data_IF_824735695104
#
_entry.id   IF_824735695104
#
_cell.length_a   1.000
_cell.length_b   1.000
_cell.length_c   1.000
_cell.angle_alpha   90.00
_cell.angle_beta   90.00
_cell.angle_gamma   90.00
#
_symmetry.space_group_name_H-M   'P 1'
#
loop_
_entity.id
_entity.type
_entity.pdbx_description
1 polymer ?
#
# COMPACT_ATOMS: atom_id res chain seq x y z
N UNK A 1 -48.27 27.25 12.45
CA UNK A 1 -48.45 27.60 11.27
C UNK A 1 -48.51 26.18 10.05
N UNK A 2 -49.69 25.20 9.85
CA UNK A 2 -49.65 24.10 9.22
C UNK A 2 -50.23 24.29 7.63
N UNK A 3 -49.07 24.38 7.13
CA UNK A 3 -49.17 24.58 5.40
C UNK A 3 -50.15 23.49 5.23
N UNK A 4 -51.29 23.32 4.58
CA UNK A 4 -51.91 22.27 4.35
C UNK A 4 -51.87 22.43 2.49
N UNK A 5 -51.00 21.10 2.43
CA UNK A 5 -50.64 20.62 0.89
C UNK A 5 -52.21 20.56 -0.03
N UNK A 6 -52.21 20.84 -1.36
CA UNK A 6 -53.44 20.57 -2.04
C UNK A 6 -53.16 19.77 -2.73
N UNK A 7 -53.66 18.37 -3.09
CA UNK A 7 -53.26 17.42 -4.09
C UNK A 7 -53.96 17.90 -5.12
N UNK A 8 -52.62 17.57 -5.82
CA UNK A 8 -53.02 17.64 -7.35
C UNK A 8 -53.80 16.85 -8.20
N UNK A 9 -54.77 17.04 -8.75
CA UNK A 9 -55.60 16.22 -9.87
C UNK A 9 -54.96 14.93 -10.50
N UNK A 10 -55.57 14.41 -10.20
CA UNK A 10 -55.86 12.77 -10.90
C UNK A 10 -54.98 12.43 -12.34
N UNK A 11 -55.33 13.56 -13.02
CA UNK A 11 -55.04 13.53 -14.57
C UNK A 11 -53.61 13.80 -14.69
N UNK A 12 -53.14 15.31 -13.69
CA UNK A 12 -51.67 15.84 -13.76
C UNK A 12 -51.44 14.42 -13.34
N UNK A 13 -51.27 14.14 -12.71
CA UNK A 13 -50.25 12.60 -11.87
C UNK A 13 -50.02 11.67 -12.70
N UNK A 14 -51.17 11.22 -13.86
CA UNK A 14 -51.39 9.95 -14.45
C UNK A 14 -50.51 10.59 -15.95
N UNK A 15 -50.59 11.67 -16.61
CA UNK A 15 -49.82 13.04 -17.38
C UNK A 15 -48.21 12.82 -17.13
N UNK A 16 -47.90 13.08 -15.81
CA UNK A 16 -46.59 12.90 -15.24
C UNK A 16 -46.05 11.49 -15.44
N UNK A 17 -46.45 10.90 -14.69
CA UNK A 17 -46.37 9.28 -14.81
C UNK A 17 -45.97 8.75 -16.44
N UNK A 18 -46.72 9.32 -17.58
CA UNK A 18 -46.46 9.20 -18.61
C UNK A 18 -45.07 8.77 -19.50
N UNK A 19 -45.05 10.90 -18.99
CA UNK A 19 -43.92 11.50 -19.21
C UNK A 19 -42.16 10.73 -18.94
N UNK A 20 -42.62 10.48 -17.79
CA UNK A 20 -41.48 9.57 -17.36
C UNK A 20 -41.28 8.48 -18.08
N UNK A 21 -41.87 7.66 -18.16
CA UNK A 21 -42.11 6.10 -18.93
C UNK A 21 -41.29 6.51 -20.23
N UNK A 22 -41.94 7.28 -20.93
CA UNK A 22 -41.43 7.72 -22.40
C UNK A 22 -39.40 8.10 -22.55
N UNK A 23 -39.18 8.55 -21.42
CA UNK A 23 -37.60 9.16 -21.06
C UNK A 23 -37.61 8.11 -20.48
N UNK A 24 -38.15 7.00 -19.72
CA UNK A 24 -37.13 5.60 -19.38
C UNK A 24 -36.86 4.65 -20.57
N UNK A 25 -38.14 4.74 -21.59
CA UNK A 25 -37.95 3.86 -22.83
C UNK A 25 -36.68 4.37 -24.42
N UNK A 26 -36.36 5.34 -23.90
CA UNK A 26 -35.10 5.65 -24.92
C UNK A 26 -33.66 4.98 -24.49
N UNK A 27 -33.54 4.96 -23.60
CA UNK A 27 -32.12 3.87 -23.21
C UNK A 27 -32.01 2.54 -23.30
N UNK A 28 -31.70 2.25 -24.37
CA UNK A 28 -30.90 1.02 -25.03
C UNK A 28 -31.16 0.19 -25.97
N UNK A 29 -30.58 1.14 -27.09
CA UNK A 29 -29.40 0.49 -28.33
C UNK A 29 -28.24 0.45 -28.35
N UNK A 30 -27.79 -0.34 -27.72
CA UNK A 30 -26.11 -0.52 -27.50
C UNK A 30 -25.69 -1.21 -28.58
N UNK A 31 -25.36 -0.45 -30.42
CA UNK A 31 -24.57 -1.27 -31.03
C UNK A 31 -23.32 -1.69 -30.56
N UNK A 32 -23.41 -3.35 -30.70
CA UNK A 32 -22.23 -4.25 -30.44
C UNK A 32 -21.33 -4.16 -31.84
N UNK A 33 -20.23 -3.35 -31.39
CA UNK A 33 -19.03 -3.18 -32.50
C UNK A 33 -18.69 -4.23 -32.57
N UNK A 34 -18.21 -4.66 -33.75
CA UNK A 34 -17.58 -6.26 -34.28
C UNK A 34 -16.08 -5.53 -33.34
N UNK A 35 -15.29 -5.96 -32.57
CA UNK A 35 -14.02 -5.28 -32.37
C UNK A 35 -12.86 -5.65 -33.41
N UNK A 36 -12.22 -4.53 -33.88
CA UNK A 36 -11.54 -4.60 -35.22
C UNK A 36 -9.76 -5.49 -35.09
N UNK A 37 -10.13 -6.20 -33.56
CA UNK A 37 -9.35 -7.33 -33.32
C UNK A 37 -9.30 -8.59 -33.21
N UNK A 38 -10.24 -8.97 -33.79
CA UNK A 38 -11.10 -10.10 -34.01
C UNK A 38 -10.37 -11.02 -35.13
N UNK A 39 -9.74 -11.90 -34.91
CA UNK A 39 -9.06 -12.41 -36.38
C UNK A 39 -7.90 -11.66 -36.86
N UNK A 40 -7.19 -11.19 -35.62
CA UNK A 40 -5.99 -10.53 -35.87
C UNK A 40 -4.68 -11.50 -36.03
N UNK A 41 -4.10 -11.60 -37.21
CA UNK A 41 -2.70 -12.38 -36.54
C UNK A 41 -1.94 -12.18 -35.41
N UNK A 42 -1.62 -13.08 -34.67
CA UNK A 42 -0.73 -13.28 -33.22
C UNK A 42 -0.05 -11.79 -33.21
N UNK A 43 1.34 -12.25 -34.07
CA UNK A 43 2.40 -11.30 -34.30
C UNK A 43 1.64 -9.67 -34.63
N UNK A 44 0.76 -9.09 -35.27
CA UNK A 44 0.47 -7.93 -35.84
C UNK A 44 -0.38 -7.66 -34.22
N UNK A 45 -1.25 -8.28 -33.56
CA UNK A 45 -2.00 -8.20 -32.14
C UNK A 45 -0.87 -7.68 -31.06
N UNK A 46 0.66 -8.70 -31.13
CA UNK A 46 1.19 -8.52 -30.03
C UNK A 46 2.30 -7.34 -30.34
N UNK A 47 2.28 -6.90 -31.45
CA UNK A 47 3.00 -5.41 -31.76
C UNK A 47 2.19 -4.74 -31.50
N UNK A 48 0.65 -4.68 -31.82
CA UNK A 48 0.06 -3.46 -31.42
C UNK A 48 -0.13 -3.05 -29.98
N UNK A 49 0.05 -4.26 -29.30
CA UNK A 49 -0.25 -3.99 -27.93
C UNK A 49 1.23 -3.29 -27.48
N UNK A 50 2.22 -3.85 -27.64
CA UNK A 50 3.58 -3.66 -27.77
C UNK A 50 3.54 -2.15 -27.66
N UNK A 51 3.27 -1.51 -29.22
CA UNK A 51 3.61 -0.44 -29.69
C UNK A 51 2.38 0.51 -28.43
N UNK A 52 0.97 0.42 -27.53
CA UNK A 52 0.38 1.03 -26.85
C UNK A 52 0.86 0.87 -25.76
N UNK A 53 2.32 -0.16 -25.43
CA UNK A 53 3.26 -0.36 -23.94
C UNK A 53 4.15 1.39 -24.23
N UNK A 54 4.80 1.66 -25.33
CA UNK A 54 5.76 2.58 -25.87
C UNK A 54 5.28 3.75 -25.57
N UNK A 55 4.10 3.90 -26.00
CA UNK A 55 3.19 5.32 -25.72
C UNK A 55 2.69 5.22 -24.49
N UNK A 56 2.77 4.55 -23.62
CA UNK A 56 2.00 4.99 -22.40
C UNK A 56 0.84 4.48 -22.12
N UNK A 57 -0.13 4.17 -23.12
CA UNK A 57 -0.92 3.47 -23.53
C UNK A 57 -1.56 2.48 -22.58
N UNK A 58 -1.23 2.25 -21.22
CA UNK A 58 -1.47 1.16 -20.54
C UNK A 58 -2.83 0.25 -20.84
N UNK A 59 -4.05 0.96 -20.47
CA UNK A 59 -5.39 0.47 -20.47
C UNK A 59 -5.61 -0.03 -22.30
N UNK A 60 -4.77 0.25 -23.27
CA UNK A 60 -4.97 0.42 -24.52
C UNK A 60 -4.32 -1.31 -24.41
N UNK A 61 -2.91 -1.41 -24.12
CA UNK A 61 -2.09 -2.61 -23.76
C UNK A 61 -2.84 -3.22 -23.36
N UNK A 62 -3.61 -3.51 -22.27
CA UNK A 62 -3.86 -4.33 -21.30
C UNK A 62 -4.84 -5.05 -22.08
N UNK A 63 -6.10 -4.48 -23.06
CA UNK A 63 -6.98 -5.09 -23.77
C UNK A 63 -6.36 -5.44 -25.00
N UNK A 64 -5.85 -5.24 -25.44
CA UNK A 64 -4.84 -5.69 -26.63
C UNK A 64 -4.22 -7.24 -26.60
N UNK A 65 -3.26 -7.05 -25.48
CA UNK A 65 -2.83 -8.45 -24.29
C UNK A 65 -3.76 -9.46 -23.86
N UNK A 66 -4.61 -8.76 -23.39
CA UNK A 66 -6.21 -9.82 -22.43
C UNK A 66 -6.50 -10.58 -24.33
N UNK A 67 -7.12 -10.04 -24.97
CA UNK A 67 -7.38 -10.14 -26.50
C UNK A 67 -6.23 -10.71 -27.10
N UNK A 68 -5.38 -10.94 -27.19
CA UNK A 68 -4.14 -11.65 -27.61
C UNK A 68 -4.55 -13.51 -26.84
N UNK A 69 -4.27 -13.38 -25.33
CA UNK A 69 -4.54 -14.52 -24.68
C UNK A 69 -5.89 -15.09 -25.14
N UNK A 70 -6.50 -14.56 -25.05
CA UNK A 70 -8.08 -14.96 -25.34
C UNK A 70 -8.18 -15.67 -26.57
N UNK A 71 -7.54 -14.90 -27.79
CA UNK A 71 -7.72 -15.90 -29.11
C UNK A 71 -6.64 -16.80 -29.29
N UNK A 72 -5.48 -16.80 -29.02
CA UNK A 72 -4.70 -17.82 -29.03
C UNK A 72 -3.77 -18.04 -27.34
N UNK A 73 -4.13 -19.05 -26.25
CA UNK A 73 -3.73 -19.56 -25.31
C UNK A 73 -2.63 -20.16 -25.39
N UNK A 74 -2.68 -20.32 -26.21
CA UNK A 74 -0.85 -21.82 -26.40
C UNK A 74 -0.48 -20.98 -27.58
N UNK A 75 0.20 -19.83 -27.72
CA UNK A 75 0.44 -19.25 -29.07
C UNK A 75 2.10 -18.94 -27.98
N UNK A 76 2.44 -18.32 -29.30
CA UNK A 76 4.34 -18.35 -29.16
C UNK A 76 4.68 -17.29 -27.89
N UNK A 77 3.76 -16.10 -27.93
CA UNK A 77 3.66 -15.01 -27.40
C UNK A 77 2.78 -14.94 -26.15
N UNK A 78 2.29 -16.23 -25.86
CA UNK A 78 1.40 -15.79 -24.74
C UNK A 78 1.57 -15.09 -23.11
N UNK A 79 2.53 -16.28 -23.16
CA UNK A 79 3.38 -16.22 -21.76
C UNK A 79 3.92 -15.09 -21.18
N UNK A 80 4.56 -14.48 -22.62
CA UNK A 80 5.03 -12.94 -22.46
C UNK A 80 3.95 -11.90 -22.43
N UNK A 81 2.69 -12.02 -23.16
CA UNK A 81 2.10 -11.24 -23.35
C UNK A 81 0.83 -11.44 -22.16
N UNK A 82 1.08 -12.46 -21.36
CA UNK A 82 0.69 -12.43 -19.36
C UNK A 82 1.66 -11.75 -18.39
N UNK A 83 3.07 -11.29 -18.87
CA UNK A 83 3.88 -10.59 -17.87
C UNK A 83 3.60 -9.35 -18.49
N UNK A 84 3.43 -8.93 -19.87
CA UNK A 84 2.88 -7.79 -19.80
C UNK A 84 1.77 -7.13 -19.84
N UNK A 85 0.79 -7.77 -19.83
CA UNK A 85 -0.40 -7.80 -19.36
C UNK A 85 -0.64 -7.12 -17.84
N UNK A 86 0.08 -7.92 -17.21
CA UNK A 86 0.33 -7.23 -15.60
C UNK A 86 1.24 -6.21 -15.22
N UNK A 87 2.32 -6.31 -15.89
CA UNK A 87 3.02 -4.46 -16.15
C UNK A 87 2.55 -3.75 -16.55
N UNK A 88 0.93 -3.29 -18.03
CA UNK A 88 0.53 -2.81 -18.20
C UNK A 88 -0.50 -1.78 -16.84
N UNK A 89 -0.93 -3.42 -16.33
CA UNK A 89 -2.45 -3.14 -15.26
C UNK A 89 -1.36 -2.54 -14.38
N UNK A 90 -0.07 -2.82 -13.95
CA UNK A 90 0.24 -1.78 -12.66
C UNK A 90 0.75 -0.71 -13.02
N UNK A 91 1.52 -0.20 -14.17
CA UNK A 91 1.83 1.38 -14.68
C UNK A 91 -0.08 2.19 -14.48
N UNK A 92 -0.98 1.45 -15.06
CA UNK A 92 -2.57 1.63 -15.47
C UNK A 92 -2.71 2.29 -13.47
N UNK A 93 -2.41 1.79 -12.71
CA UNK A 93 -2.64 1.94 -11.24
C UNK A 93 -3.80 0.67 -11.32
N UNK A 94 -3.84 -0.47 -12.06
CA UNK A 94 -4.49 -1.19 -11.05
C UNK A 94 -4.11 -2.15 -10.65
N UNK A 95 -3.36 -2.21 -9.48
CA UNK A 95 -2.35 -3.05 -8.71
C UNK A 95 -3.29 -4.24 -8.62
N UNK A 96 -4.76 -4.47 -7.90
CA UNK A 96 -5.45 -5.43 -7.76
C UNK A 96 -5.57 -6.42 -8.90
N UNK A 97 -5.63 -5.90 -10.33
CA UNK A 97 -6.01 -6.92 -11.44
C UNK A 97 -4.09 -7.10 -11.87
N UNK A 98 -3.37 -6.87 -11.36
CA UNK A 98 -1.84 -6.80 -11.55
C UNK A 98 -1.88 -8.21 -10.48
N UNK A 99 -2.27 -7.86 -9.61
CA UNK A 99 -2.12 -9.05 -8.56
C UNK A 99 -2.68 -10.22 -9.12
N UNK A 100 -3.91 -10.38 -9.29
CA UNK A 100 -4.64 -11.82 -9.75
C UNK A 100 -3.99 -12.20 -11.18
N UNK A 101 -3.83 -11.04 -12.06
CA UNK A 101 -3.05 -11.81 -13.35
C UNK A 101 -1.91 -12.39 -12.98
N UNK A 102 -0.73 -11.66 -12.00
CA UNK A 102 0.32 -12.37 -11.44
C UNK A 102 0.35 -13.39 -11.19
N UNK A 103 -0.50 -13.79 -10.32
CA UNK A 103 -0.94 -15.19 -9.27
C UNK A 103 -1.17 -16.23 -10.87
N UNK A 104 -2.43 -15.57 -11.47
CA UNK A 104 -2.12 -16.96 -12.36
C UNK A 104 -1.23 -17.27 -13.00
N UNK A 105 -0.43 -16.16 -13.05
CA UNK A 105 0.85 -16.79 -13.90
C UNK A 105 1.23 -17.28 -13.12
N UNK A 106 1.72 -17.34 -12.00
CA UNK A 106 3.04 -18.13 -11.10
C UNK A 106 2.07 -19.81 -11.17
N UNK A 107 0.79 -19.57 -11.27
CA UNK A 107 0.01 -21.00 -10.78
C UNK A 107 0.27 -22.04 -11.90
N UNK A 108 0.15 -20.71 -12.91
CA UNK A 108 0.35 -21.58 -14.61
C UNK A 108 1.78 -22.05 -15.12
N UNK A 109 3.07 -20.86 -15.16
CA UNK A 109 4.19 -21.47 -14.95
C UNK A 109 4.77 -20.95 -14.02
N UNK A 110 5.31 -21.65 -13.06
CA UNK A 110 5.93 -21.89 -12.00
C UNK A 110 7.88 -21.84 -12.26
N UNK A 111 8.01 -22.32 -13.30
CA UNK A 111 9.17 -22.72 -13.65
C UNK A 111 9.37 -21.96 -14.85
N UNK A 112 8.69 -20.98 -15.20
CA UNK A 112 9.27 -20.09 -16.21
C UNK A 112 10.30 -18.83 -15.58
N UNK A 113 11.16 -18.84 -16.94
CA UNK A 113 12.76 -17.82 -16.86
C UNK A 113 12.44 -15.91 -16.05
N UNK A 114 11.59 -15.79 -16.09
CA UNK A 114 11.41 -14.43 -15.32
C UNK A 114 9.91 -14.83 -14.43
N UNK A 115 9.99 -15.60 -13.84
CA UNK A 115 8.85 -15.97 -12.55
C UNK A 115 9.62 -14.84 -11.71
N UNK A 116 10.73 -15.04 -11.13
CA UNK A 116 11.32 -13.77 -10.39
C UNK A 116 11.16 -12.18 -10.74
N UNK A 117 10.76 -11.85 -12.24
CA UNK A 117 10.07 -10.67 -12.33
C UNK A 117 8.68 -10.64 -11.45
N UNK A 118 8.27 -12.09 -12.06
CA UNK A 118 6.79 -11.54 -11.73
C UNK A 118 6.36 -11.40 -10.00
N UNK A 119 7.31 -12.14 -8.97
CA UNK A 119 7.63 -12.15 -7.74
C UNK A 119 7.83 -10.47 -7.32
N UNK A 120 8.31 -10.06 -7.60
CA UNK A 120 8.90 -8.76 -7.74
C UNK A 120 7.79 -7.72 -8.13
N UNK A 121 6.87 -8.16 -9.35
CA UNK A 121 6.16 -7.08 -9.65
C UNK A 121 4.89 -7.02 -8.71
N UNK A 122 4.80 -8.47 -8.10
CA UNK A 122 3.75 -8.27 -7.27
C UNK A 122 4.20 -7.99 -6.14
N UNK A 123 4.74 -7.97 -5.57
CA UNK A 123 5.72 -6.86 -4.09
C UNK A 123 5.66 -5.84 -4.52
N UNK A 124 5.85 -5.23 -5.98
CA UNK A 124 5.42 -3.69 -5.98
C UNK A 124 4.21 -3.29 -6.20
N UNK A 125 3.09 -4.28 -6.77
CA UNK A 125 2.01 -3.82 -6.85
C UNK A 125 1.16 -3.95 -5.36
N UNK A 126 2.02 -4.89 -4.66
CA UNK A 126 0.98 -5.32 -3.36
C UNK A 126 1.74 -3.26 -2.40
N UNK A 127 2.87 -3.46 -2.28
CA UNK A 127 3.75 -2.09 -1.70
C UNK A 127 3.19 -0.79 -2.39
N UNK A 128 2.81 -0.66 -3.35
CA UNK A 128 1.88 0.39 -4.22
C UNK A 128 0.46 1.07 -3.97
N UNK A 129 -0.56 -0.26 -3.56
CA UNK A 129 -1.78 -0.59 -3.33
C UNK A 129 -2.56 1.02 -2.58
N UNK A 130 -1.14 1.34 -1.89
CA UNK A 130 -2.00 2.55 -0.35
C UNK A 130 -0.95 3.68 -0.20
N UNK A 131 -0.07 4.05 -1.47
CA UNK A 131 0.73 5.17 -1.56
C UNK A 131 0.74 6.03 -2.73
N UNK A 132 -0.15 5.99 -3.71
CA UNK A 132 -0.12 6.82 -4.73
C UNK A 132 -1.51 8.25 -4.53
N UNK A 133 -2.44 7.81 -4.49
CA UNK A 133 -3.87 8.59 -4.48
C UNK A 133 -4.16 9.25 -2.75
N UNK A 134 -3.78 8.50 -2.04
CA UNK A 134 -3.88 9.20 -0.64
C UNK A 134 -2.70 10.62 0.02
N UNK A 135 -1.23 9.64 -0.48
CA UNK A 135 -0.72 10.56 0.28
C UNK A 135 -0.39 12.27 -0.42
N UNK A 136 -0.84 11.94 -1.46
CA UNK A 136 -0.51 13.63 -2.40
C UNK A 136 -1.49 14.58 -1.68
N UNK A 137 -2.31 14.31 -1.11
CA UNK A 137 -3.33 14.91 -0.71
C UNK A 137 -3.77 15.23 0.75
N UNK A 138 -3.39 14.29 1.30
CA UNK A 138 -3.64 13.98 2.63
C UNK A 138 -2.25 13.16 3.36
N UNK A 139 -1.60 14.37 3.76
CA UNK A 139 -0.47 13.37 4.72
C UNK A 139 -0.39 12.55 5.89
N UNK A 140 -1.10 11.62 5.16
CA UNK A 140 -1.47 10.13 5.79
C UNK A 140 -0.14 9.48 6.38
N UNK A 141 0.27 8.83 7.12
CA UNK A 141 1.12 8.24 7.68
C UNK A 141 0.65 6.55 7.39
N UNK A 142 1.62 5.95 6.13
CA UNK A 142 1.52 4.69 5.74
C UNK A 142 1.72 3.44 7.39
N UNK A 143 2.33 4.05 8.49
CA UNK A 143 2.50 3.03 9.23
C UNK A 143 1.02 2.80 10.36
N UNK A 144 -0.18 3.50 9.58
CA UNK A 144 -1.25 3.64 10.91
C UNK A 144 -2.42 2.74 10.40
N UNK A 145 -2.11 2.30 8.30
CA UNK A 145 -3.46 1.70 7.79
C UNK A 145 -3.27 -0.13 7.99
N UNK A 146 -3.91 -0.71 7.65
CA UNK A 146 -3.80 -2.10 7.69
C UNK A 146 -2.48 -2.57 6.92
N UNK A 147 -1.78 -3.25 7.34
CA UNK A 147 -0.28 -3.50 7.07
C UNK A 147 -0.15 -5.21 6.59
N UNK A 148 -1.61 -5.48 6.37
CA UNK A 148 -1.82 -6.88 5.25
C UNK A 148 -1.05 -6.93 3.93
N UNK A 149 -1.46 -6.02 3.17
CA UNK A 149 -0.63 -5.55 1.67
C UNK A 149 0.95 -5.35 2.34
N UNK A 150 1.52 -4.32 2.84
CA UNK A 150 2.97 -4.32 2.79
C UNK A 150 3.26 -5.59 3.39
N UNK A 151 3.18 -6.28 4.19
CA UNK A 151 3.41 -7.68 4.75
C UNK A 151 3.40 -8.67 3.71
N UNK A 152 2.31 -8.82 2.89
CA UNK A 152 2.40 -9.24 1.19
C UNK A 152 3.36 -8.88 0.21
N UNK A 153 3.63 -7.54 0.39
CA UNK A 153 4.97 -7.04 -0.76
C UNK A 153 6.16 -7.35 0.19
N UNK A 154 6.44 -7.76 1.56
CA UNK A 154 7.40 -7.80 2.36
C UNK A 154 7.85 -9.20 1.85
N UNK A 155 6.87 -9.90 2.41
CA UNK A 155 6.98 -11.58 1.37
C UNK A 155 7.43 -12.17 0.19
N UNK A 156 6.52 -11.14 -0.63
CA UNK A 156 7.19 -11.34 -2.01
C UNK A 156 8.38 -11.00 -2.24
N UNK A 157 9.09 -9.76 -2.12
CA UNK A 157 10.33 -9.09 -2.38
C UNK A 157 11.65 -10.63 -1.18
N UNK A 158 11.01 -11.22 -0.18
CA UNK A 158 11.77 -12.38 0.43
C UNK A 158 11.96 -13.14 -0.52
N UNK A 159 10.43 -13.56 -0.99
CA UNK A 159 11.04 -14.96 -2.67
C UNK A 159 12.10 -14.18 -3.47
N UNK A 160 12.03 -13.05 -4.00
CA UNK A 160 13.02 -13.12 -4.84
C UNK A 160 14.50 -12.90 -3.80
N UNK A 161 14.81 -12.22 -3.16
CA UNK A 161 15.57 -11.94 -2.85
C UNK A 161 16.68 -13.88 -2.11
N UNK A 162 15.56 -13.95 -1.06
CA UNK A 162 16.23 -15.80 -1.18
C UNK A 162 16.00 -16.62 -1.94
N UNK A 163 15.29 -16.67 -3.06
CA UNK A 163 15.18 -17.96 -3.61
C UNK A 163 15.89 -17.17 -4.97
N UNK A 164 15.89 -16.44 -5.76
CA UNK A 164 16.54 -15.45 -6.85
C UNK A 164 17.04 -14.63 -6.88
N UNK A 165 18.50 -14.82 -5.87
CA UNK A 165 19.43 -13.84 -5.34
C UNK A 165 20.35 -13.19 -6.30
N UNK A 166 20.54 -14.15 -7.56
CA UNK A 166 21.34 -13.90 -8.94
C UNK A 166 20.48 -13.03 -9.75
N UNK A 167 19.11 -13.05 -9.32
CA UNK A 167 18.50 -12.29 -10.13
C UNK A 167 18.70 -10.65 -10.30
N UNK A 168 18.55 -9.90 -11.42
CA UNK A 168 18.63 -8.68 -11.41
C UNK A 168 17.51 -7.70 -10.47
N UNK A 169 16.57 -8.18 -9.63
CA UNK A 169 15.75 -7.99 -8.75
C UNK A 169 16.29 -7.79 -7.39
N UNK A 170 16.99 -9.04 -7.47
CA UNK A 170 17.66 -9.23 -5.75
C UNK A 170 17.69 -8.05 -4.79
N UNK A 171 18.99 -7.30 -5.22
CA UNK A 171 18.90 -6.02 -5.25
C UNK A 171 18.65 -5.01 -4.99
N UNK A 172 17.39 -4.64 -5.46
CA UNK A 172 16.17 -3.55 -5.26
C UNK A 172 15.19 -4.36 -4.32
N UNK A 173 14.64 -6.06 -4.43
CA UNK A 173 13.97 -6.41 -3.39
C UNK A 173 14.51 -6.03 -2.09
N UNK A 174 16.09 -6.59 -1.64
CA UNK A 174 16.34 -6.36 -0.72
C UNK A 174 16.32 -4.67 0.58
N UNK A 175 16.44 -3.99 -0.82
CA UNK A 175 16.30 -2.23 -0.68
C UNK A 175 14.53 -1.71 -0.24
N UNK A 176 14.03 -2.39 -0.53
CA UNK A 176 12.55 -2.14 -0.58
C UNK A 176 11.98 -3.12 0.93
N UNK A 177 12.40 -4.44 0.80
CA UNK A 177 12.22 -5.35 2.56
C UNK A 177 12.99 -4.30 3.63
N UNK A 178 14.34 -3.33 3.22
CA UNK A 178 14.59 -2.60 4.76
C UNK A 178 13.44 -1.17 4.65
N UNK A 179 13.24 -1.06 3.65
CA UNK A 179 12.07 0.55 3.88
C UNK A 179 10.76 -0.22 4.78
N UNK A 180 10.29 -1.37 3.87
CA UNK A 180 9.09 -2.05 4.40
C UNK A 180 9.02 -2.35 6.07
N UNK A 181 10.23 -3.00 6.31
CA UNK A 181 11.13 -3.04 7.78
C UNK A 181 10.14 -1.90 8.16
N UNK A 182 11.08 -1.03 8.33
CA UNK A 182 10.99 0.57 8.69
C UNK A 182 9.46 1.04 9.76
N UNK A 183 8.65 0.81 8.40
CA UNK A 183 7.22 1.35 8.13
C UNK A 183 6.51 0.29 8.80
N UNK A 184 7.15 -1.11 9.57
CA UNK A 184 6.56 -1.81 10.06
C UNK A 184 6.67 -1.69 11.95
N UNK A 185 8.13 -1.01 12.18
CA UNK A 185 8.87 -0.39 13.45
C UNK A 185 8.36 0.84 13.60
N UNK A 186 7.67 1.56 12.75
CA UNK A 186 7.25 2.63 12.94
C UNK A 186 5.98 2.71 13.57
N UNK A 187 5.27 1.81 12.94
CA UNK A 187 3.89 1.47 13.27
C UNK A 187 3.78 0.83 14.56
N UNK A 188 4.70 -0.03 15.23
CA UNK A 188 5.11 -0.35 16.49
C UNK A 188 5.16 0.71 17.74
N UNK A 189 5.95 1.23 17.21
CA UNK A 189 6.62 2.73 18.04
C UNK A 189 5.49 3.32 18.04
N UNK A 190 4.77 3.74 17.18
CA UNK A 190 3.41 4.35 17.11
C UNK A 190 2.27 4.16 17.76
N UNK A 191 2.44 2.45 18.35
CA UNK A 191 1.74 2.12 19.76
C UNK A 191 2.14 2.13 20.20
N UNK A 192 2.91 2.04 20.72
CA UNK A 192 4.26 2.29 21.74
C UNK A 192 4.61 3.75 22.38
N UNK A 193 4.05 4.73 22.04
CA UNK A 193 4.03 6.40 22.33
C UNK A 193 2.51 6.65 22.54
N UNK A 194 1.55 5.46 21.93
CA UNK A 194 0.35 6.00 22.23
C UNK A 194 -0.21 5.34 23.57
N UNK A 195 0.52 4.35 23.84
CA UNK A 195 0.15 3.85 25.01
C UNK A 195 0.93 4.47 26.13
N UNK A 196 1.91 5.04 26.09
CA UNK A 196 2.58 5.90 26.44
C UNK A 196 2.04 7.22 27.32
N UNK A 197 1.53 7.92 26.11
CA UNK A 197 0.74 8.81 26.69
C UNK A 197 -0.29 8.68 27.26
N UNK A 198 -0.43 7.65 27.69
CA UNK A 198 -2.39 7.12 28.01
C UNK A 198 -1.62 6.52 29.43
N UNK A 199 -0.22 6.56 29.70
CA UNK A 199 0.25 6.19 31.36
C UNK A 199 -0.02 4.06 31.19
N UNK A 200 -0.08 3.96 29.66
CA UNK A 200 -0.25 2.46 29.82
C UNK A 200 1.73 1.91 29.76
N UNK A 201 2.12 1.60 30.75
CA UNK A 201 3.21 2.03 30.51
C UNK A 201 4.08 0.04 30.05
N UNK A 202 3.29 -0.84 30.57
CA UNK A 202 3.22 -2.26 30.63
C UNK A 202 2.83 -2.30 29.21
N UNK A 203 1.85 -1.88 28.44
CA UNK A 203 1.54 -2.59 26.96
C UNK A 203 2.68 -1.11 25.93
N UNK A 204 3.01 -0.23 26.97
CA UNK A 204 4.39 0.71 26.03
C UNK A 204 5.20 -0.14 25.98
N UNK A 205 5.88 -0.85 26.92
CA UNK A 205 7.49 -1.85 27.09
C UNK A 205 7.08 -2.55 26.45
N UNK A 206 5.84 -3.25 26.31
CA UNK A 206 5.57 -4.58 25.56
C UNK A 206 5.62 -4.32 23.63
N UNK A 207 5.21 -2.91 23.73
CA UNK A 207 5.36 -2.65 22.02
C UNK A 207 6.78 -2.64 21.76
N UNK A 208 7.61 -1.73 22.38
CA UNK A 208 8.84 -1.59 22.20
C UNK A 208 9.78 -2.78 22.43
N UNK A 209 9.63 -3.95 23.32
CA UNK A 209 10.72 -4.88 23.17
C UNK A 209 10.38 -5.51 21.91
N UNK A 210 8.59 -5.52 21.13
CA UNK A 210 8.16 -6.12 20.03
C UNK A 210 8.66 -5.73 19.53
N UNK A 211 8.96 -4.45 18.93
CA UNK A 211 9.92 -3.71 17.56
C UNK A 211 11.46 -4.05 17.75
N UNK A 212 11.86 -4.47 19.31
CA UNK A 212 13.46 -4.48 18.93
C UNK A 212 13.70 -6.14 18.96
N UNK A 213 12.59 -7.04 19.12
CA UNK A 213 13.09 -8.68 18.43
C UNK A 213 12.49 -8.65 17.37
N UNK A 214 11.45 -8.09 16.54
CA UNK A 214 10.83 -8.39 15.40
C UNK A 214 11.78 -7.64 14.24
N UNK A 215 11.94 -6.36 14.18
CA UNK A 215 12.69 -5.24 13.49
C UNK A 215 14.05 -5.00 13.70
N UNK A 216 15.07 -5.75 14.42
CA UNK A 216 16.14 -5.33 15.08
C UNK A 216 17.07 -4.29 13.64
N UNK A 217 17.70 -3.14 14.21
CA UNK A 217 18.37 -2.37 13.00
C UNK A 217 17.21 -1.33 12.07
N UNK A 218 15.96 -1.27 12.46
CA UNK A 218 15.69 -0.38 12.26
C UNK A 218 15.57 0.88 12.32
N UNK A 219 15.16 2.51 11.23
CA UNK A 219 15.25 3.28 11.98
C UNK A 219 14.94 3.47 13.64
N UNK A 220 13.92 3.05 13.62
CA UNK A 220 13.25 3.46 14.89
C UNK A 220 13.47 2.67 16.34
N UNK A 221 14.66 1.93 16.19
CA UNK A 221 14.90 0.80 17.31
C UNK A 221 15.74 1.24 18.42
N UNK A 222 16.33 2.73 18.37
CA UNK A 222 16.54 3.53 19.77
C UNK A 222 15.92 4.44 20.67
N UNK A 223 14.68 4.69 19.30
CA UNK A 223 13.42 5.02 20.27
C UNK A 223 12.33 4.48 20.66
N UNK A 224 12.42 3.18 20.41
CA UNK A 224 11.83 1.79 21.22
C UNK A 224 12.64 1.72 22.59
N UNK A 225 13.89 1.95 22.48
CA UNK A 225 14.87 1.64 23.96
C UNK A 225 14.18 3.11 24.29
N UNK A 226 14.33 4.22 24.33
CA UNK A 226 13.84 5.02 24.58
C UNK A 226 12.41 5.27 25.68
N UNK A 227 11.43 4.77 24.56
CA UNK A 227 10.20 4.03 24.90
C UNK A 227 10.46 3.37 26.27
N UNK A 228 11.11 2.13 26.50
CA UNK A 228 11.43 1.27 27.38
C UNK A 228 12.16 1.77 29.01
N UNK A 229 12.95 2.56 28.63
CA UNK A 229 13.78 3.64 29.44
C UNK A 229 12.78 4.26 30.45
N UNK A 230 11.65 4.43 29.53
CA UNK A 230 10.79 6.23 30.35
C UNK A 230 9.25 5.60 30.85
N UNK A 231 8.87 3.50 30.20
CA UNK A 231 7.93 3.09 30.52
C UNK A 231 8.49 2.27 32.15
N UNK A 232 9.52 1.98 32.43
CA UNK A 232 10.23 1.28 33.23
C UNK A 232 10.63 2.04 34.68
N UNK A 233 10.86 3.33 34.02
CA UNK A 233 11.08 4.55 34.85
C UNK A 233 9.93 5.22 35.41
N UNK A 234 8.23 4.72 35.04
CA UNK A 234 7.14 5.04 35.17
C UNK A 234 6.57 3.99 36.38
N UNK A 235 7.19 2.45 35.96
CA UNK A 235 6.69 1.29 36.41
C UNK A 235 7.58 1.67 37.74
N UNK A 236 8.63 1.87 38.37
CA UNK A 236 9.46 1.82 39.33
C UNK A 236 10.76 1.04 38.87
N UNK A 237 10.65 0.29 37.80
CA UNK A 237 11.80 -0.49 37.61
C UNK A 237 13.17 -0.27 37.19
N UNK A 238 13.80 0.62 38.22
CA UNK A 238 14.80 1.40 37.86
C UNK A 238 16.12 0.32 37.84
N UNK A 239 15.97 -1.00 37.67
CA UNK A 239 17.58 -1.41 36.99
C UNK A 239 17.06 -1.86 35.24
N UNK A 240 16.10 -1.93 35.02
CA UNK A 240 15.75 -1.96 33.31
C UNK A 240 15.94 -0.57 32.91
N UNK A 241 15.23 0.30 33.15
CA UNK A 241 14.95 1.66 33.15
C UNK A 241 16.93 2.01 32.85
N UNK A 242 17.71 1.92 33.76
CA UNK A 242 19.14 2.55 33.89
C UNK A 242 19.39 2.26 32.82
N UNK A 243 19.46 0.24 32.58
CA UNK A 243 20.35 -0.35 31.43
C UNK A 243 19.66 -0.03 30.14
N UNK A 244 18.40 0.31 29.79
CA UNK A 244 17.87 1.10 28.55
C UNK A 244 18.65 2.15 28.10
N UNK A 245 18.76 3.37 29.36
CA UNK A 245 19.36 4.18 29.47
C UNK A 245 20.75 4.04 29.15
N UNK A 246 21.65 3.00 29.68
CA UNK A 246 22.53 2.99 29.38
C UNK A 246 23.15 2.19 27.60
N UNK A 247 22.08 1.58 27.10
CA UNK A 247 21.96 0.87 26.20
C UNK A 247 22.03 2.45 24.97
N UNK A 248 20.70 3.51 25.27
CA UNK A 248 21.19 4.49 23.92
C UNK A 248 21.88 5.25 24.02
N UNK A 249 22.56 5.68 25.49
CA UNK A 249 23.86 6.27 25.68
C UNK A 249 24.68 5.97 24.73
N UNK A 250 25.44 4.24 24.87
CA UNK A 250 25.94 4.10 24.18
C UNK A 250 26.22 3.85 22.67
N UNK A 251 24.82 3.81 21.98
CA UNK A 251 24.34 3.55 20.94
C UNK A 251 24.19 4.56 20.30
N UNK A 252 23.28 5.79 20.68
CA UNK A 252 22.86 7.26 20.10
C UNK A 252 22.72 8.29 21.01
N UNK A 253 24.10 8.65 21.39
CA UNK A 253 24.33 9.61 22.64
C UNK A 253 23.51 11.18 22.23
N UNK A 254 23.16 11.63 20.91
CA UNK A 254 22.43 12.24 20.76
C UNK A 254 20.75 12.09 20.82
N UNK A 255 20.48 11.00 20.89
CA UNK A 255 18.88 10.70 21.20
C UNK A 255 18.31 11.86 21.93
N UNK A 256 17.33 11.97 21.46
CA UNK A 256 16.27 13.16 22.31
C UNK A 256 15.96 13.61 23.52
N UNK A 257 15.29 11.68 23.78
CA UNK A 257 15.10 11.81 25.32
C UNK A 257 15.80 11.93 26.06
N UNK A 258 17.02 11.92 26.12
CA UNK A 258 17.97 12.03 26.64
C UNK A 258 18.44 13.26 27.26
N UNK A 259 17.58 14.84 26.57
CA UNK A 259 17.95 16.02 26.89
C UNK A 259 16.13 16.10 27.18
N UNK A 260 15.23 14.89 27.55
CA UNK A 260 13.80 15.43 28.19
C UNK A 260 13.20 16.33 26.93
N UNK A 261 13.51 16.18 25.81
CA UNK A 261 12.78 16.82 24.64
C UNK A 261 12.09 16.40 23.62
N UNK A 262 11.60 14.61 24.05
CA UNK A 262 11.59 13.50 23.57
C UNK A 262 10.68 12.44 24.19
N UNK A 263 8.77 12.07 23.95
CA UNK A 263 8.60 12.15 22.36
C UNK A 263 7.93 13.49 22.27
N UNK A 264 7.83 13.88 21.62
CA UNK A 264 6.80 15.20 20.85
C UNK A 264 5.80 15.56 20.23
N UNK A 265 4.68 15.37 21.73
CA UNK A 265 2.96 14.69 21.11
C UNK A 265 2.77 16.49 20.68
N UNK A 266 1.94 16.38 19.64
CA UNK A 266 0.65 16.83 19.47
C UNK A 266 0.17 17.93 19.85
N UNK A 267 -0.20 19.37 19.75
CA UNK A 267 -0.70 20.30 21.11
C UNK A 267 -2.27 19.56 21.33
N UNK A 268 -2.75 19.46 22.15
CA UNK A 268 -3.62 19.07 22.76
C UNK A 268 -5.34 19.57 22.73
N UNK A 269 -5.16 20.80 21.96
CA UNK A 269 -6.34 21.59 21.44
C UNK A 269 -6.88 20.98 20.10
N UNK A 270 -5.89 20.01 19.29
CA UNK A 270 -5.96 19.65 18.01
C UNK A 270 -7.45 18.42 18.16
N UNK A 271 -7.00 17.62 19.45
CA UNK A 271 -8.39 16.31 20.10
C UNK A 271 -9.72 17.26 19.44
N UNK A 272 -9.57 18.66 20.06
CA UNK A 272 -11.02 19.46 19.30
C UNK A 272 -11.06 19.47 18.26
N UNK A 273 -10.59 19.11 17.45
CA UNK A 273 -11.17 19.23 16.04
C UNK A 273 -11.50 17.71 15.54
N UNK A 274 -13.10 17.18 15.28
CA UNK A 274 -13.10 15.71 15.11
C UNK A 274 -12.74 15.22 13.67
N UNK A 275 -11.99 16.16 12.88
CA UNK A 275 -11.35 15.76 11.36
C UNK A 275 -9.82 15.79 11.38
N UNK A 276 -9.43 16.23 12.71
CA UNK A 276 -8.32 15.99 12.85
C UNK A 276 -7.76 14.57 13.38
N UNK A 277 -7.20 14.20 12.21
CA UNK A 277 -6.36 12.43 12.72
C UNK A 277 -6.05 13.01 13.36
N UNK A 278 -5.46 11.81 14.35
CA UNK A 278 -4.22 11.87 15.86
C UNK A 278 -3.13 11.57 14.94
N UNK A 279 -1.98 12.32 15.18
CA UNK A 279 -0.61 12.32 15.01
C UNK A 279 0.12 11.59 15.84
N UNK A 280 1.19 10.63 15.06
CA UNK A 280 1.76 10.37 16.13
C UNK A 280 3.36 11.45 16.57
N UNK A 281 3.85 11.15 17.61
CA UNK A 281 4.58 11.92 18.08
C UNK A 281 6.35 11.34 16.67
N UNK A 282 6.00 10.22 16.38
CA UNK A 282 7.10 9.49 15.11
C UNK A 282 7.27 10.54 14.30
N UNK A 283 5.67 10.47 13.68
CA UNK A 283 5.51 11.44 12.14
C UNK A 283 6.28 12.63 11.96
N UNK A 284 7.59 12.46 11.20
CA UNK A 284 8.62 13.85 11.18
C UNK A 284 9.91 14.18 12.10
N UNK A 285 9.97 13.16 13.02
CA UNK A 285 10.96 12.82 13.63
C UNK A 285 12.17 11.52 13.15
N UNK A 286 12.26 11.72 11.88
CA UNK A 286 13.29 11.41 11.77
C UNK A 286 14.49 11.56 11.63
N UNK A 287 15.34 11.05 12.99
CA UNK A 287 16.45 11.44 13.30
C UNK A 287 17.62 11.10 11.90
N UNK A 288 17.40 10.40 10.82
CA UNK A 288 18.34 10.61 9.85
C UNK A 288 18.36 11.30 9.04
N UNK A 289 19.33 12.94 9.66
CA UNK A 289 19.43 13.11 8.40
C UNK A 289 20.23 12.09 7.69
N UNK A 290 19.69 11.21 6.57
CA UNK A 290 19.88 10.57 5.65
C UNK A 290 21.08 10.29 5.06
N UNK A 291 22.52 10.00 6.21
CA UNK A 291 24.05 10.15 5.58
C UNK A 291 23.96 10.31 4.23
N UNK A 292 24.37 11.20 3.26
CA UNK A 292 24.37 10.93 2.26
C UNK A 292 25.66 10.29 1.70
#
# INVERSE_FOLDING_TARGET
>A
MIRRSVPLSAHVRFIALMLVMVVVATGCHRQKNKNPEEGMPVDQLYQKAHTQMQTSNWAGAEGSFKRLIAQYPYGQYTEQAMIESAYAQYKAGKHDDAVSSIDRFIRTYPTHRNIAYMYYLRGLSNSNRDTVFLRRVWSLDPSRRDLSTPQQAYADFNIVAERYPNSRYAADARQRMIALRNVFAQHELDNALYYLRRNAWVSAAGRANYLLETYPQSAYQYDAVAVLADAYTHLGNKPLADDARRVLELNDPKHPWLTGHWPKYPWMIRKLNPFAGEKSASTGQSNSEMAN
#
